data_IF_104610977513
#
_entry.id   IF_104610977513
#
_cell.length_a   1.000
_cell.length_b   1.000
_cell.length_c   1.000
_cell.angle_alpha   90.00
_cell.angle_beta   90.00
_cell.angle_gamma   90.00
#
_symmetry.space_group_name_H-M   'P 1'
#
loop_
_entity.id
_entity.type
_entity.pdbx_description
1 polymer ?
#
# COMPACT_ATOMS: atom_id res chain seq x y z
N UNK A 1 5.16 7.11 15.28
CA UNK A 1 5.22 6.17 16.17
C UNK A 1 5.34 5.15 15.42
N UNK A 2 6.37 4.24 15.82
CA UNK A 2 6.65 3.11 14.88
C UNK A 2 6.34 1.44 15.72
N UNK A 3 4.74 1.16 15.31
CA UNK A 3 4.14 -0.16 15.65
C UNK A 3 4.78 -1.44 14.91
N UNK A 4 4.88 -2.46 15.73
CA UNK A 4 5.05 -4.01 14.95
C UNK A 4 3.54 -4.08 14.75
N UNK A 5 3.05 -4.82 13.52
CA UNK A 5 1.59 -5.15 13.55
C UNK A 5 1.78 -6.43 12.87
N UNK A 6 0.62 -7.08 13.71
CA UNK A 6 0.85 -8.51 12.52
C UNK A 6 0.17 -8.88 11.52
N UNK A 7 0.48 -9.49 10.23
CA UNK A 7 -0.24 -10.05 9.39
C UNK A 7 -1.91 -10.19 9.61
N UNK A 8 -1.83 -10.57 10.63
CA UNK A 8 -3.72 -10.80 11.18
C UNK A 8 -4.37 -9.02 11.23
N UNK A 9 -3.76 -7.82 11.84
CA UNK A 9 -4.17 -7.28 11.73
C UNK A 9 -4.77 -6.41 10.58
N UNK A 10 -3.95 -7.14 9.05
CA UNK A 10 -4.57 -6.55 7.67
C UNK A 10 -5.67 -7.60 7.14
N UNK A 11 -6.50 -7.19 6.61
CA UNK A 11 -7.57 -7.89 5.67
C UNK A 11 -7.22 -7.67 4.14
N UNK A 12 -7.29 -8.62 3.47
CA UNK A 12 -7.25 -8.76 2.08
C UNK A 12 -8.97 -8.70 1.81
N UNK A 13 -9.62 -7.75 1.14
CA UNK A 13 -10.50 -8.07 0.07
C UNK A 13 -10.24 -8.20 -1.44
N UNK A 14 -10.71 -9.53 -2.28
CA UNK A 14 -10.48 -9.46 -3.82
C UNK A 14 -11.70 -8.73 -4.09
N UNK A 15 -10.98 -7.72 -5.34
CA UNK A 15 -12.39 -7.22 -5.58
C UNK A 15 -12.48 -7.14 -7.00
N UNK A 16 -11.29 -7.86 -7.91
CA UNK A 16 -11.50 -7.99 -9.07
C UNK A 16 -11.01 -9.39 -9.40
N UNK A 17 -11.63 -10.31 -9.98
CA UNK A 17 -10.80 -11.86 -10.16
C UNK A 17 -10.66 -12.82 -11.70
N UNK A 18 -10.92 -11.47 -12.17
CA UNK A 18 -10.66 -11.64 -14.09
C UNK A 18 -11.58 -11.79 -14.89
N UNK A 19 -11.48 -11.84 -16.24
CA UNK A 19 -10.32 -12.83 -16.66
C UNK A 19 -9.18 -12.43 -16.65
N UNK A 20 -8.40 -13.65 -16.18
CA UNK A 20 -6.83 -13.39 -16.42
C UNK A 20 -6.46 -12.31 -17.27
N UNK A 21 -6.02 -11.51 -16.99
CA UNK A 21 -5.08 -10.30 -18.53
C UNK A 21 -3.91 -10.34 -18.43
N UNK A 22 -3.62 -10.48 -19.52
CA UNK A 22 -2.01 -10.54 -20.31
C UNK A 22 -1.38 -9.09 -20.42
N UNK A 23 -0.55 -9.11 -19.83
CA UNK A 23 0.87 -8.22 -19.99
C UNK A 23 1.48 -8.31 -21.26
N UNK A 24 1.55 -7.91 -22.32
CA UNK A 24 2.88 -8.47 -23.40
C UNK A 24 4.22 -7.73 -23.15
N UNK A 25 5.34 -8.07 -23.77
CA UNK A 25 6.08 -7.47 -24.12
C UNK A 25 6.31 -6.07 -24.53
N UNK A 26 5.31 -5.58 -25.36
CA UNK A 26 4.62 -4.44 -26.24
C UNK A 26 3.83 -3.66 -25.11
N UNK A 27 3.85 -3.64 -24.19
CA UNK A 27 3.25 -3.04 -22.94
C UNK A 27 1.32 -3.11 -23.55
N UNK A 28 1.13 -3.93 -24.29
CA UNK A 28 0.09 -4.15 -24.70
C UNK A 28 -0.95 -4.84 -23.55
N UNK A 29 -2.05 -4.81 -23.64
CA UNK A 29 -3.35 -5.75 -22.18
C UNK A 29 -3.32 -4.97 -21.37
N UNK A 30 -4.51 -4.97 -20.56
CA UNK A 30 -4.40 -4.14 -19.38
C UNK A 30 -6.05 -5.07 -18.45
N UNK A 31 -5.88 -4.84 -17.25
CA UNK A 31 -7.49 -5.37 -17.06
C UNK A 31 -8.08 -4.12 -16.25
N UNK A 32 -9.17 -3.50 -17.01
CA UNK A 32 -9.96 -2.15 -16.43
C UNK A 32 -10.87 -2.94 -15.36
N UNK A 33 -11.04 -2.17 -14.02
CA UNK A 33 -10.94 -2.21 -13.04
C UNK A 33 -12.35 -1.24 -12.63
N UNK A 34 -13.81 -1.67 -12.56
CA UNK A 34 -14.76 -0.86 -12.23
C UNK A 34 -15.14 -0.32 -10.92
N UNK A 35 -15.30 1.18 -11.00
CA UNK A 35 -15.53 2.16 -9.58
C UNK A 35 -16.67 1.54 -8.24
N UNK A 36 -17.37 0.83 -9.17
CA UNK A 36 -18.25 0.04 -7.92
C UNK A 36 -16.59 -1.07 -6.82
N UNK A 37 -16.25 -1.03 -7.41
CA UNK A 37 -15.24 -2.48 -6.72
C UNK A 37 -14.09 -1.87 -5.94
N UNK A 38 -14.35 -0.61 -5.75
CA UNK A 38 -13.08 0.71 -5.25
C UNK A 38 -13.60 1.60 -4.79
N UNK A 39 -15.03 1.44 -4.10
CA UNK A 39 -15.58 2.74 -3.25
C UNK A 39 -15.46 2.88 -1.87
N UNK A 40 -14.66 1.83 -0.99
CA UNK A 40 -14.17 1.00 0.00
C UNK A 40 -12.36 1.34 -0.29
N UNK A 41 -11.71 2.32 -1.24
CA UNK A 41 -10.26 2.61 -0.98
C UNK A 41 -10.51 3.93 -0.47
N UNK A 42 -9.15 3.62 0.50
CA UNK A 42 -8.99 5.18 0.89
C UNK A 42 -7.46 5.12 1.25
N UNK A 43 -7.04 6.21 1.84
CA UNK A 43 -6.01 6.21 2.23
C UNK A 43 -5.28 5.49 3.33
N UNK A 44 -4.21 4.87 3.60
CA UNK A 44 -3.73 3.30 4.21
C UNK A 44 -3.68 1.94 3.72
N UNK A 45 -4.59 1.99 2.86
CA UNK A 45 -5.04 1.00 2.10
C UNK A 45 -3.79 0.70 0.85
N UNK A 46 -3.55 -1.03 1.22
CA UNK A 46 -3.27 -1.30 -0.83
C UNK A 46 -3.84 -2.04 -1.20
N UNK A 47 -3.30 -1.95 -2.99
CA UNK A 47 -3.81 -2.65 -3.94
C UNK A 47 -2.90 -3.38 -4.03
N UNK A 48 -2.99 -5.11 -4.15
CA UNK A 48 -2.59 -6.13 -4.46
C UNK A 48 -2.98 -6.75 -5.11
N UNK A 49 -1.95 -6.73 -6.28
CA UNK A 49 -2.04 -7.35 -7.27
C UNK A 49 -1.46 -8.93 -7.51
N UNK A 50 -2.46 -10.00 -7.67
CA UNK A 50 -2.05 -11.42 -7.78
C UNK A 50 -1.09 -11.63 -9.19
N UNK A 51 -0.53 -11.95 -9.35
CA UNK A 51 0.16 -11.88 -11.08
C UNK A 51 0.69 -13.81 -10.82
N UNK A 52 1.11 -13.99 -12.40
CA UNK A 52 1.88 -14.73 -12.76
C UNK A 52 2.51 -14.89 -13.96
N UNK A 53 3.00 -15.77 -14.12
CA UNK A 53 4.01 -16.09 -15.39
C UNK A 53 5.18 -14.65 -15.24
N UNK A 54 5.47 -14.08 -14.57
CA UNK A 54 6.61 -13.16 -14.31
C UNK A 54 8.14 -13.68 -14.78
N UNK A 55 8.51 -12.67 -15.50
CA UNK A 55 9.64 -12.56 -16.19
C UNK A 55 10.60 -11.63 -15.76
N UNK A 56 12.19 -12.26 -16.19
CA UNK A 56 12.96 -10.82 -15.83
C UNK A 56 12.62 -9.65 -16.46
N UNK A 57 12.43 -8.45 -16.28
CA UNK A 57 12.42 -7.75 -16.38
C UNK A 57 10.62 -6.75 -16.42
N UNK A 58 9.22 -7.92 -16.12
CA UNK A 58 8.37 -7.78 -16.06
C UNK A 58 8.32 -5.96 -15.06
N UNK A 59 7.33 -5.65 -15.46
CA UNK A 59 6.67 -4.29 -14.72
C UNK A 59 5.54 -3.98 -14.95
N UNK A 60 5.03 -3.70 -14.03
CA UNK A 60 3.78 -3.00 -13.89
C UNK A 60 3.05 -1.16 -13.85
N UNK A 61 1.98 -1.50 -14.48
CA UNK A 61 1.39 0.56 -14.17
C UNK A 61 0.77 0.17 -13.92
N UNK A 62 0.02 1.31 -12.96
CA UNK A 62 -1.18 1.40 -12.81
C UNK A 62 -2.37 3.27 -12.56
N UNK A 63 -2.63 3.48 -14.03
CA UNK A 63 -3.13 4.06 -14.49
C UNK A 63 -4.81 4.91 -14.54
N UNK A 64 -5.34 5.86 -14.53
CA UNK A 64 -6.72 6.42 -14.41
C UNK A 64 -7.07 5.92 -15.52
N UNK A 65 -8.22 6.93 -15.82
CA UNK A 65 -9.24 6.49 -16.91
C UNK A 65 -8.36 7.10 -18.28
N UNK A 66 -7.33 8.31 -17.88
CA UNK A 66 -6.88 9.12 -19.33
C UNK A 66 -5.57 8.44 -19.75
N UNK A 67 -5.30 7.30 -18.99
CA UNK A 67 -4.19 6.17 -19.01
C UNK A 67 -2.76 6.96 -18.69
N UNK A 68 -2.81 7.92 -17.61
CA UNK A 68 -1.73 8.63 -16.92
C UNK A 68 -1.23 7.68 -15.87
N UNK A 69 -0.31 7.22 -15.07
CA UNK A 69 -0.08 6.78 -13.97
C UNK A 69 -0.25 7.37 -12.69
N UNK A 70 -1.82 6.45 -11.50
CA UNK A 70 -1.81 7.15 -10.78
C UNK A 70 -1.05 7.95 -9.91
N UNK A 71 0.14 7.14 -9.95
CA UNK A 71 1.65 7.77 -9.26
C UNK A 71 2.82 7.23 -9.89
N UNK A 72 3.67 8.37 -9.97
CA UNK A 72 5.03 8.00 -10.35
C UNK A 72 5.87 6.62 -10.40
N UNK A 73 5.33 6.26 -9.15
CA UNK A 73 5.89 4.74 -8.60
C UNK A 73 5.27 3.64 -8.69
N UNK A 74 4.34 3.85 -9.91
CA UNK A 74 3.31 2.50 -10.27
C UNK A 74 3.53 3.21 -11.81
N UNK A 75 4.63 3.57 -12.50
CA UNK A 75 4.78 4.00 -14.20
C UNK A 75 5.79 2.77 -14.39
N UNK A 76 5.44 1.77 -14.47
CA UNK A 76 6.71 0.85 -15.14
C UNK A 76 7.69 0.37 -13.66
N UNK A 77 7.01 0.23 -12.65
CA UNK A 77 7.41 -0.46 -11.44
C UNK A 77 7.63 -2.01 -11.48
N UNK A 78 9.35 -2.39 -11.47
CA UNK A 78 9.21 -3.85 -11.35
C UNK A 78 8.42 -4.33 -11.02
N UNK A 79 8.24 -6.08 -11.08
CA UNK A 79 7.10 -7.12 -10.64
C UNK A 79 7.76 -8.39 -10.68
N UNK A 80 8.25 -9.30 -10.14
CA UNK A 80 8.03 -10.18 -9.51
C UNK A 80 7.68 -11.04 -8.56
N UNK A 81 7.64 -12.27 -8.70
CA UNK A 81 7.22 -13.56 -7.94
C UNK A 81 5.61 -13.54 -8.37
N UNK A 82 4.80 -13.68 -7.29
CA UNK A 82 3.54 -13.66 -7.36
C UNK A 82 2.38 -12.75 -6.91
N UNK A 83 3.19 -11.81 -6.18
CA UNK A 83 2.64 -10.65 -6.12
C UNK A 83 2.88 -8.94 -6.16
N UNK A 84 2.47 -7.93 -6.56
CA UNK A 84 2.73 -6.59 -6.30
C UNK A 84 1.88 -5.62 -5.48
N UNK A 85 2.43 -5.39 -4.59
CA UNK A 85 1.66 -4.21 -3.72
C UNK A 85 1.87 -2.88 -4.03
N UNK A 86 0.96 -2.33 -3.84
CA UNK A 86 1.40 -0.42 -4.14
C UNK A 86 0.59 -0.06 -3.04
N UNK A 87 1.05 0.79 -2.24
CA UNK A 87 0.26 1.76 -0.84
C UNK A 87 -0.26 2.84 -1.33
N UNK A 88 -1.44 3.15 -0.99
CA UNK A 88 -2.26 4.12 -1.10
C UNK A 88 -1.79 5.34 0.24
N UNK A 89 -0.60 5.90 0.19
CA UNK A 89 0.27 6.62 1.20
C UNK A 89 -0.55 7.99 0.98
N UNK A 90 -1.10 9.10 0.43
CA UNK A 90 -1.38 10.16 0.35
C UNK A 90 -3.04 10.04 -0.58
N UNK A 91 -3.56 11.54 -0.59
CA UNK A 91 -5.04 11.42 -1.31
C UNK A 91 -4.88 11.50 -3.08
N UNK A 92 -3.57 12.20 -3.62
CA UNK A 92 -3.39 12.30 -4.65
C UNK A 92 -3.27 11.17 -5.72
N UNK A 93 -3.75 9.96 -5.45
CA UNK A 93 -3.49 8.41 -6.46
C UNK A 93 -5.22 8.03 -6.16
N UNK A 94 -5.23 8.70 -4.95
CA UNK A 94 -6.66 7.95 -4.72
C UNK A 94 -8.21 9.14 -5.49
N UNK A 95 -7.85 9.96 -5.56
CA UNK A 95 -8.10 11.05 -5.65
C UNK A 95 -8.64 10.94 -7.58
N UNK A 96 -7.64 10.35 -8.52
CA UNK A 96 -7.69 9.92 -9.67
C UNK A 96 -8.40 8.92 -9.93
N UNK A 97 -8.83 8.07 -9.20
CA UNK A 97 -9.27 6.87 -8.80
C UNK A 97 -10.57 7.14 -8.83
N UNK A 98 -10.90 7.77 -7.69
CA UNK A 98 -12.39 8.12 -7.31
C UNK A 98 -13.28 9.10 -8.59
N UNK A 99 -12.07 10.22 -9.15
CA UNK A 99 -13.02 11.12 -10.10
C UNK A 99 -13.52 10.13 -11.29
N UNK A 100 -13.35 8.84 -11.41
CA UNK A 100 -14.01 8.43 -12.41
C UNK A 100 -15.64 7.71 -11.78
N UNK A 101 -16.08 7.80 -10.44
CA UNK A 101 -16.92 7.72 -9.66
C UNK A 101 -17.39 6.37 -9.65
N UNK A 102 -18.26 5.95 -8.95
CA UNK A 102 -18.72 4.34 -8.42
C UNK A 102 -19.89 3.80 -10.07
N UNK A 103 -19.83 2.68 -9.60
CA UNK A 103 -20.72 2.19 -10.76
C UNK A 103 -19.92 1.36 -11.73
N UNK A 104 -20.62 1.21 -12.91
CA UNK A 104 -20.41 -0.35 -13.65
C UNK A 104 -18.80 0.57 -14.79
N UNK A 105 -18.87 2.17 -14.28
CA UNK A 105 -17.75 2.36 -15.19
C UNK A 105 -16.44 2.41 -14.96
N UNK A 106 -15.28 2.01 -16.32
CA UNK A 106 -13.95 2.18 -15.40
C UNK A 106 -13.31 2.89 -14.31
N UNK A 107 -12.73 2.78 -13.63
CA UNK A 107 -12.20 3.42 -12.53
C UNK A 107 -10.46 4.02 -12.82
N UNK A 108 -10.24 2.71 -12.76
CA UNK A 108 -8.71 2.61 -12.40
C UNK A 108 -8.46 0.89 -14.12
N UNK A 109 -6.87 1.04 -14.79
CA UNK A 109 -6.48 0.60 -15.91
C UNK A 109 -5.31 -0.21 -15.06
N UNK A 110 -5.03 -1.61 -14.46
CA UNK A 110 -3.79 -2.30 -14.62
C UNK A 110 -3.72 -2.82 -15.91
N UNK A 111 -2.12 -2.37 -16.07
CA UNK A 111 -1.74 -2.51 -17.59
C UNK A 111 -0.55 -2.92 -16.92
N UNK A 112 1.38 -2.88 -18.13
CA UNK A 112 2.09 -3.55 -17.67
C UNK A 112 2.74 -4.11 -18.84
N UNK A 113 3.67 -5.20 -18.54
CA UNK A 113 4.93 -5.90 -19.21
C UNK A 113 5.38 -7.24 -18.61
N UNK A 114 5.13 -8.41 -19.79
CA UNK A 114 5.98 -9.63 -19.58
C UNK A 114 4.61 -10.51 -18.16
N UNK A 115 3.59 -9.99 -18.06
CA UNK A 115 3.11 -10.92 -16.36
C UNK A 115 1.32 -11.15 -16.95
N UNK A 116 1.23 -11.96 -16.18
CA UNK A 116 -0.66 -12.00 -15.61
C UNK A 116 -1.22 -11.67 -14.90
N UNK A 117 -2.04 -10.77 -15.00
CA UNK A 117 -3.08 -10.11 -13.60
C UNK A 117 -4.21 -11.18 -13.36
N UNK A 118 -3.89 -11.85 -12.54
CA UNK A 118 -5.15 -12.74 -11.95
C UNK A 118 -5.82 -12.64 -11.07
N UNK A 119 -5.72 -11.58 -9.84
CA UNK A 119 -6.50 -11.02 -8.66
C UNK A 119 -5.91 -9.86 -8.42
N UNK A 120 -6.81 -8.85 -8.27
CA UNK A 120 -6.62 -7.60 -7.33
C UNK A 120 -7.43 -7.83 -6.23
N UNK A 121 -6.64 -7.49 -4.85
CA UNK A 121 -6.95 -7.37 -3.79
C UNK A 121 -6.79 -5.68 -3.28
N UNK A 122 -7.75 -5.58 -2.34
CA UNK A 122 -7.72 -4.33 -1.74
C UNK A 122 -7.57 -4.83 0.09
N UNK A 123 -6.32 -4.54 0.13
CA UNK A 123 -5.75 -4.65 1.80
C UNK A 123 -5.83 -3.84 2.82
N UNK A 124 -6.65 -3.63 4.07
CA UNK A 124 -6.62 -2.80 4.53
C UNK A 124 -6.60 -3.17 6.18
N UNK A 125 -6.22 -1.89 6.93
CA UNK A 125 -6.15 -1.89 8.19
C UNK A 125 -7.30 -2.28 9.21
N UNK A 126 -7.13 -3.39 9.63
CA UNK A 126 -8.43 -3.92 10.76
C UNK A 126 -8.03 -3.89 12.17
N UNK A 127 -7.10 -3.86 12.48
CA UNK A 127 -6.29 -3.67 13.95
C UNK A 127 -6.99 -2.56 14.44
N UNK A 128 -6.96 -2.17 15.92
CA UNK A 128 -7.45 -1.28 16.75
C UNK A 128 -6.45 -0.20 16.47
N UNK A 129 -6.68 0.86 15.92
CA UNK A 129 -5.85 2.16 15.91
C UNK A 129 -6.11 2.60 17.80
N UNK A 130 -5.36 2.46 18.58
CA UNK A 130 -5.25 2.89 19.11
C UNK A 130 -5.36 5.02 18.82
N UNK A 131 -6.18 5.39 18.74
CA UNK A 131 -6.64 7.03 18.57
C UNK A 131 -6.51 7.35 20.17
N UNK A 132 -5.47 7.90 20.39
CA UNK A 132 -5.20 8.80 21.44
C UNK A 132 -5.12 10.12 20.94
N UNK A 133 -6.23 10.58 20.73
CA UNK A 133 -6.36 11.92 20.11
C UNK A 133 -6.69 13.32 21.08
N UNK A 134 -6.02 12.79 22.70
CA UNK A 134 -5.99 13.74 23.26
C UNK A 134 -5.25 14.96 23.00
N UNK A 135 -5.38 15.94 22.75
CA UNK A 135 -4.43 17.29 22.66
C UNK A 135 -4.52 17.41 23.96
N UNK A 136 -3.98 17.17 25.41
CA UNK A 136 -3.91 17.60 26.19
C UNK A 136 -2.38 17.92 26.47
N UNK A 137 -2.37 19.36 26.63
CA UNK A 137 -0.63 19.75 27.12
C UNK A 137 -0.76 19.43 28.63
N UNK A 138 0.10 18.39 28.85
CA UNK A 138 0.22 17.63 30.01
C UNK A 138 1.97 17.97 30.09
N UNK A 139 2.70 18.43 31.33
CA UNK A 139 3.70 17.93 31.46
C UNK A 139 4.41 16.25 31.02
N UNK A 140 5.90 16.31 30.60
CA UNK A 140 6.19 15.01 29.80
C UNK A 140 6.24 13.69 31.44
N UNK A 141 5.17 13.00 30.91
CA UNK A 141 5.14 11.63 31.49
C UNK A 141 6.14 11.10 30.90
N UNK A 142 6.89 10.39 31.41
CA UNK A 142 7.77 9.46 31.20
C UNK A 142 7.10 8.41 30.43
N UNK A 143 6.66 8.75 29.11
CA UNK A 143 6.30 7.24 28.36
C UNK A 143 6.83 5.66 28.28
N UNK A 144 5.33 5.37 28.40
CA UNK A 144 6.00 3.90 28.95
C UNK A 144 5.34 3.13 27.62
N UNK A 145 6.54 2.61 26.36
CA UNK A 145 5.73 1.95 25.33
C UNK A 145 4.59 0.77 25.74
N UNK A 146 3.73 0.92 24.62
CA UNK A 146 2.76 0.11 24.96
C UNK A 146 3.27 -1.19 23.97
N UNK A 147 2.29 -2.69 24.32
CA UNK A 147 3.24 -3.91 23.92
C UNK A 147 3.12 -3.69 22.16
N UNK A 148 4.00 -3.92 21.27
CA UNK A 148 4.19 -3.84 20.07
C UNK A 148 4.55 -2.37 19.61
N UNK A 149 4.74 -1.24 20.69
CA UNK A 149 5.47 -0.01 20.06
C UNK A 149 6.77 -0.11 20.22
N UNK A 150 7.54 0.24 19.20
CA UNK A 150 9.11 0.40 19.06
C UNK A 150 10.02 1.41 19.72
N UNK A 151 9.12 2.80 19.34
CA UNK A 151 8.92 4.08 19.60
C UNK A 151 7.78 5.25 19.81
N UNK A 152 8.47 6.08 20.67
CA UNK A 152 7.15 7.22 20.84
C UNK A 152 7.74 8.22 21.23
N UNK A 153 7.41 8.99 20.34
CA UNK A 153 8.62 10.42 20.22
C UNK A 153 8.38 11.98 19.06
N UNK A 154 8.68 12.05 19.29
CA UNK A 154 8.98 13.69 17.46
C UNK A 154 10.47 13.47 17.45
N UNK A 155 10.54 12.79 15.99
CA UNK A 155 12.13 12.83 15.28
C UNK A 155 11.75 13.55 13.76
N UNK A 156 12.44 14.58 14.08
CA UNK A 156 12.83 15.71 12.75
C UNK A 156 13.73 14.84 11.98
N UNK A 157 12.95 14.76 10.44
CA UNK A 157 14.11 14.42 9.38
C UNK A 157 14.32 15.21 8.29
N UNK A 158 15.80 16.37 8.75
CA UNK A 158 15.81 17.29 7.46
C UNK A 158 15.91 16.67 5.58
N UNK A 159 16.15 17.82 5.33
CA UNK A 159 16.40 17.35 3.41
C UNK A 159 17.45 17.44 3.21
N UNK A 160 18.71 17.06 4.13
CA UNK A 160 19.81 16.61 4.16
C UNK A 160 20.22 15.17 4.51
N UNK A 161 19.74 14.28 5.00
CA UNK A 161 19.92 13.89 5.43
C UNK A 161 20.64 12.92 6.57
N UNK A 162 20.86 14.53 7.26
CA UNK A 162 21.63 14.39 9.01
C UNK A 162 20.70 13.94 9.97
N UNK A 163 20.06 13.53 10.25
CA UNK A 163 19.12 12.98 11.36
C UNK A 163 18.54 11.38 10.63
N UNK A 164 18.81 10.40 11.80
CA UNK A 164 17.80 9.29 11.55
C UNK A 164 17.67 8.73 13.13
N UNK A 165 16.81 7.47 12.93
CA UNK A 165 15.87 7.21 13.86
C UNK A 165 16.58 5.57 14.32
N UNK A 166 17.33 4.98 15.35
CA UNK A 166 17.63 4.15 15.46
C UNK A 166 16.95 3.01 16.76
N UNK A 167 16.79 2.22 16.08
CA UNK A 167 15.57 1.18 17.06
C UNK A 167 16.70 0.02 17.63
N UNK A 168 16.74 -0.58 18.61
CA UNK A 168 17.57 -1.95 18.90
C UNK A 168 17.39 -2.79 18.03
N UNK A 169 17.97 -4.05 18.21
CA UNK A 169 17.35 -5.08 18.00
C UNK A 169 16.44 -6.29 18.55
N UNK A 170 16.56 -5.88 19.82
CA UNK A 170 15.33 -6.34 20.91
C UNK A 170 14.34 -6.51 20.76
N UNK A 171 13.31 -5.26 19.85
CA UNK A 171 12.45 -5.50 20.11
C UNK A 171 12.22 -6.54 18.84
N UNK A 172 13.14 -6.89 17.98
CA UNK A 172 12.74 -7.64 16.49
C UNK A 172 13.34 -9.07 17.12
N UNK A 173 13.67 -9.25 18.05
CA UNK A 173 13.94 -10.77 18.49
C UNK A 173 13.07 -11.85 18.08
N UNK A 174 11.87 -11.58 18.24
CA UNK A 174 10.68 -12.16 18.00
C UNK A 174 9.69 -12.39 16.68
N UNK A 175 10.55 -11.16 16.05
CA UNK A 175 9.54 -10.79 15.16
C UNK A 175 9.77 -11.89 13.56
N UNK A 176 8.70 -12.28 12.89
CA UNK A 176 8.77 -12.92 12.04
C UNK A 176 8.67 -12.21 10.30
N UNK A 177 8.84 -13.29 9.38
CA UNK A 177 8.61 -13.02 8.08
C UNK A 177 6.99 -12.44 7.71
N UNK A 178 5.89 -12.72 8.41
CA UNK A 178 4.75 -11.93 8.72
C UNK A 178 4.15 -10.94 9.26
N UNK A 179 5.71 -10.27 10.37
CA UNK A 179 5.09 -9.32 11.05
C UNK A 179 5.57 -8.08 10.16
N UNK A 180 4.77 -6.81 10.56
CA UNK A 180 5.41 -5.44 9.20
C UNK A 180 5.49 -4.48 10.91
N UNK A 181 6.04 -3.56 10.19
CA UNK A 181 6.61 -2.68 11.02
C UNK A 181 5.93 -0.91 10.21
N UNK A 182 5.14 -0.77 10.89
CA UNK A 182 4.25 0.66 11.07
C UNK A 182 4.79 1.78 11.38
N UNK A 183 5.07 2.50 10.24
CA UNK A 183 6.10 3.69 11.09
C UNK A 183 4.53 5.46 10.51
N UNK A 184 4.80 5.85 11.60
CA UNK A 184 3.50 7.02 11.31
C UNK A 184 4.61 8.15 11.44
N UNK A 185 4.29 8.96 10.32
CA UNK A 185 4.97 10.23 10.36
C UNK A 185 3.15 11.34 10.54
N UNK A 186 4.18 12.35 10.44
CA UNK A 186 2.80 13.84 9.81
C UNK A 186 3.77 14.90 9.28
#
# INVERSE_FOLDING_TARGET
YATLSKAADYQENIVWTGPTAKMDSNWGGCAEIKGKTLTALKVGDALKLHVSNTKPGSAVKIMDLTWNPIDKTVDGAPVGGDTFTYYINDEAPLIKIQLAGGGDNVAMRIGGKDYQLDKLGIVSFVGQRSDDTSTAQRAPKEYKLQPGELFHGEQTFPNDWSANLRITAEPFQHSTENDVLVISYK
#
